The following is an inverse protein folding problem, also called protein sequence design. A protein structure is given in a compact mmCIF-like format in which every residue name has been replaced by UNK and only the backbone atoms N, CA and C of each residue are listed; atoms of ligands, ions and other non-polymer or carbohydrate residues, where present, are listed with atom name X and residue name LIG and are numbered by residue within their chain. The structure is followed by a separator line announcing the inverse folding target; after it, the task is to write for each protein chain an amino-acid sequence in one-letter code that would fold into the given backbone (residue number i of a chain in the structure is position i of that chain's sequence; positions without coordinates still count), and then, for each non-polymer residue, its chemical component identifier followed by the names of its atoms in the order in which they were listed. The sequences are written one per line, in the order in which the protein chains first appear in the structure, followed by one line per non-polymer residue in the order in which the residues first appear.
data_IF_673898776027
#
_entry.id   IF_673898776027
#
_cell.length_a   1.000
_cell.length_b   1.000
_cell.length_c   1.000
_cell.angle_alpha   90.00
_cell.angle_beta   90.00
_cell.angle_gamma   90.00
#
_symmetry.space_group_name_H-M   'P 1'
#
loop_
_entity.id
_entity.type
_entity.pdbx_description
1 polymer ?
#
# COMPACT_ATOMS: atom_id res chain seq x y z
N UNK A 1 -7.16 -22.37 1.36
CA UNK A 1 -6.90 -21.51 0.40
C UNK A 1 -6.35 -20.56 0.85
N UNK A 2 -5.10 -19.94 1.03
CA UNK A 2 -5.03 -18.82 1.88
C UNK A 2 -5.37 -17.65 0.21
N UNK A 3 -5.90 -16.47 0.83
CA UNK A 3 -5.76 -15.49 0.28
C UNK A 3 -5.00 -14.27 -0.01
N UNK A 4 -3.21 -14.27 -0.03
CA UNK A 4 -3.02 -13.22 -0.11
C UNK A 4 -3.28 -12.20 -0.77
N UNK A 5 -3.04 -10.73 -0.35
CA UNK A 5 -2.83 -9.85 -1.23
C UNK A 5 -1.62 -9.69 -1.59
N UNK A 6 -0.86 -9.24 -3.27
CA UNK A 6 0.37 -8.70 -3.47
C UNK A 6 0.45 -7.08 -2.80
N UNK A 7 1.80 -7.16 -2.81
CA UNK A 7 1.98 -5.62 -2.41
C UNK A 7 3.15 -5.38 -3.58
N UNK A 8 3.28 -4.25 -4.12
CA UNK A 8 4.47 -3.75 -4.98
C UNK A 8 4.38 -2.30 -4.51
N UNK A 9 5.77 -1.87 -4.59
CA UNK A 9 6.59 -0.81 -4.25
C UNK A 9 7.17 -0.38 -5.43
N UNK A 10 6.86 0.58 -6.18
CA UNK A 10 7.54 1.21 -7.28
C UNK A 10 8.17 2.40 -7.10
N UNK A 11 9.44 2.19 -7.35
CA UNK A 11 10.69 3.58 -6.94
C UNK A 11 10.95 4.18 -8.43
N UNK A 12 10.86 5.79 -8.24
CA UNK A 12 10.76 6.00 -9.51
C UNK A 12 11.90 7.20 -9.20
N UNK A 13 12.80 7.61 -9.65
CA UNK A 13 14.10 9.00 -9.74
C UNK A 13 12.83 9.88 -10.00
N UNK A 14 13.15 11.59 -9.37
CA UNK A 14 12.46 12.91 -9.78
C UNK A 14 13.91 13.62 -9.41
N UNK A 15 13.23 14.70 -9.85
CA UNK A 15 14.43 15.60 -9.77
C UNK A 15 14.93 16.07 -8.63
N UNK A 16 14.24 16.20 -7.74
CA UNK A 16 14.18 16.43 -6.41
C UNK A 16 13.92 15.28 -5.43
N UNK A 17 14.41 13.79 -5.68
CA UNK A 17 14.45 12.65 -4.87
C UNK A 17 13.82 11.64 -5.90
N UNK A 18 12.97 10.93 -4.94
CA UNK A 18 12.10 9.44 -5.38
C UNK A 18 11.04 9.40 -5.02
N UNK A 19 10.11 9.38 -6.06
CA UNK A 19 8.55 8.98 -6.21
C UNK A 19 7.99 7.60 -5.80
N UNK A 20 8.08 7.32 -4.52
CA UNK A 20 7.43 6.16 -4.25
C UNK A 20 6.12 5.62 -4.31
N UNK A 21 5.79 4.94 -5.37
CA UNK A 21 4.40 4.12 -5.57
C UNK A 21 3.39 3.12 -4.60
N UNK A 22 2.70 3.07 -3.84
CA UNK A 22 3.02 1.88 -3.34
C UNK A 22 1.52 1.29 -3.81
N UNK A 23 1.19 0.07 -4.54
CA UNK A 23 0.27 -0.67 -4.72
C UNK A 23 -0.20 -2.13 -4.16
N UNK A 24 -1.63 -2.36 -3.51
CA UNK A 24 -1.61 -3.74 -3.15
C UNK A 24 -2.91 -4.04 -3.90
N UNK A 25 -2.62 -5.57 -4.10
CA UNK A 25 -4.05 -6.10 -5.40
C UNK A 25 -4.17 -7.63 -4.77
N UNK A 26 -5.01 -8.22 -5.41
CA UNK A 26 -5.47 -9.51 -5.00
C UNK A 26 -7.26 -9.87 -3.88
N UNK A 27 -7.87 -8.60 -4.25
CA UNK A 27 -8.82 -8.22 -2.55
C UNK A 27 -9.62 -9.09 -3.62
N UNK A 28 -10.02 -9.03 -4.82
CA UNK A 28 -11.12 -9.92 -5.04
C UNK A 28 -11.16 -11.51 -5.00
N UNK A 29 -10.18 -11.84 -4.51
CA UNK A 29 -9.95 -13.20 -3.32
C UNK A 29 -10.75 -12.86 -2.32
N UNK A 30 -10.84 -11.95 -1.20
CA UNK A 30 -11.23 -11.84 -0.29
C UNK A 30 -12.32 -12.11 -0.19
N UNK A 31 -12.90 -13.07 0.54
CA UNK A 31 -14.45 -13.47 0.49
C UNK A 31 -15.56 -12.35 1.14
N UNK A 32 -16.74 -12.27 -0.02
CA UNK A 32 -18.01 -11.47 1.35
C UNK A 32 -18.14 -11.29 2.58
N UNK A 33 -18.33 -11.04 3.51
CA UNK A 33 -18.77 -9.42 3.35
C UNK A 33 -17.78 -9.37 4.17
N UNK A 34 -16.22 -9.62 4.45
CA UNK A 34 -15.43 -8.93 4.86
C UNK A 34 -14.15 -8.12 3.73
N UNK A 35 -14.44 -8.05 2.50
CA UNK A 35 -13.79 -7.45 1.23
C UNK A 35 -13.88 -5.81 1.33
N UNK A 36 -14.81 -5.23 1.38
CA UNK A 36 -15.08 -3.42 1.73
C UNK A 36 -14.10 -3.06 2.76
N UNK A 37 -14.70 -3.99 3.94
CA UNK A 37 -13.55 -3.28 5.12
C UNK A 37 -12.04 -3.72 5.32
N UNK A 38 -11.49 -4.91 4.72
CA UNK A 38 -10.29 -4.64 4.63
C UNK A 38 -9.43 -4.37 2.93
N UNK A 39 -10.25 -3.60 2.22
CA UNK A 39 -10.11 -2.67 1.14
C UNK A 39 -9.74 -1.46 2.15
N UNK A 40 -10.28 -0.97 2.68
CA UNK A 40 -11.13 0.43 3.96
C UNK A 40 -9.68 0.56 4.57
N UNK A 41 -9.62 -0.26 5.33
CA UNK A 41 -8.40 -0.31 6.56
C UNK A 41 -7.16 -0.43 6.08
N UNK A 42 -7.03 -1.58 4.84
CA UNK A 42 -5.40 -1.30 4.17
C UNK A 42 -5.04 0.20 3.45
N UNK A 43 -6.30 0.60 2.63
CA UNK A 43 -6.13 2.12 2.64
C UNK A 43 -5.31 2.72 2.99
N UNK A 44 -6.20 2.90 4.63
CA UNK A 44 -5.89 3.89 5.40
C UNK A 44 -3.91 3.83 6.19
N UNK A 45 -3.83 2.17 5.92
CA UNK A 45 -2.53 1.76 6.61
C UNK A 45 -1.27 2.38 5.86
N UNK A 46 -1.86 2.04 4.75
CA UNK A 46 -0.61 2.34 3.50
C UNK A 46 -0.51 3.58 3.27
N UNK A 47 -1.67 4.44 3.33
CA UNK A 47 -1.57 6.26 3.54
C UNK A 47 -0.42 6.71 4.97
N UNK A 48 -0.81 6.10 6.08
CA UNK A 48 -0.10 6.27 7.54
C UNK A 48 1.67 5.53 6.64
N UNK A 49 1.31 4.38 6.51
CA UNK A 49 3.34 3.69 6.25
C UNK A 49 3.60 4.79 5.02
N UNK A 50 3.00 5.19 4.15
CA UNK A 50 3.91 6.13 3.08
C UNK A 50 4.36 7.42 3.89
N UNK A 51 3.41 7.72 4.69
CA UNK A 51 3.96 9.17 5.67
C UNK A 51 5.25 8.91 6.43
N UNK A 52 5.16 7.46 7.34
CA UNK A 52 6.23 6.92 7.74
C UNK A 52 7.69 6.91 7.10
N UNK A 53 7.67 6.48 6.11
CA UNK A 53 8.85 6.06 5.01
C UNK A 53 9.33 7.37 4.57
N UNK A 54 8.48 8.27 3.90
CA UNK A 54 8.85 9.81 4.27
C UNK A 54 9.50 10.48 5.27
N UNK A 55 8.54 10.41 6.31
CA UNK A 55 9.78 11.04 8.01
C UNK A 55 10.84 10.42 8.30
N UNK A 56 11.08 8.77 7.90
CA UNK A 56 12.53 8.33 7.93
C UNK A 56 13.32 8.65 7.21
N UNK A 57 13.27 8.68 5.73
CA UNK A 57 14.22 9.12 4.50
C UNK A 57 14.44 10.62 4.60
N UNK A 58 13.92 11.79 5.13
CA UNK A 58 13.94 12.68 4.78
C UNK A 58 14.54 13.29 6.33
N UNK A 59 14.12 12.42 7.30
CA UNK A 59 14.55 13.18 8.69
C UNK A 59 16.25 12.95 8.81
#
# INVERSE_FOLDING_TARGET
MHFWTLVEFVLEPTDFGTRLTVAESGFDKVPEPRRTNVMRDNDGGWAQQVNNIRAHVEG
#
